data_IF_314238637628
#
_entry.id   IF_314238637628
#
_cell.length_a   1.000
_cell.length_b   1.000
_cell.length_c   1.000
_cell.angle_alpha   90.00
_cell.angle_beta   90.00
_cell.angle_gamma   90.00
#
_symmetry.space_group_name_H-M   'P 1'
#
loop_
_entity.id
_entity.type
_entity.pdbx_description
1 polymer ?
#
# COMPACT_ATOMS: atom_id res chain seq x y z
N UNK A 1 -6.78 -5.42 -24.65
CA UNK A 1 -6.52 -4.27 -23.87
C UNK A 1 -5.61 -4.25 -23.21
N UNK A 2 -4.41 -3.30 -23.19
CA UNK A 2 -3.20 -2.79 -22.85
C UNK A 2 -2.82 -3.40 -20.85
N UNK A 3 -3.85 -3.19 -20.24
CA UNK A 3 -3.53 -4.11 -19.02
C UNK A 3 -3.71 -4.97 -18.90
N UNK A 4 -4.53 -5.94 -19.66
CA UNK A 4 -3.96 -7.64 -19.78
C UNK A 4 -2.34 -8.03 -20.38
N UNK A 5 -2.04 -7.06 -21.15
CA UNK A 5 -0.49 -7.72 -21.37
C UNK A 5 0.30 -7.30 -20.67
N UNK A 6 0.20 -5.88 -19.68
CA UNK A 6 0.78 -5.56 -18.71
C UNK A 6 1.01 -6.89 -17.49
N UNK A 7 -0.08 -7.30 -17.06
CA UNK A 7 -0.16 -8.36 -16.15
C UNK A 7 0.07 -9.42 -16.60
N UNK A 8 0.85 -9.33 -17.32
CA UNK A 8 1.39 -10.57 -18.07
C UNK A 8 3.16 -10.84 -17.82
N UNK A 9 3.54 -9.33 -17.77
CA UNK A 9 4.32 -9.21 -17.41
C UNK A 9 5.62 -9.75 -16.23
N UNK A 10 6.60 -9.84 -15.85
CA UNK A 10 7.45 -10.42 -14.58
C UNK A 10 7.75 -8.78 -13.69
N UNK A 11 6.87 -8.29 -13.89
CA UNK A 11 6.92 -6.65 -13.25
C UNK A 11 6.28 -7.13 -11.72
N UNK A 12 7.26 -6.14 -10.60
CA UNK A 12 7.30 -6.21 -9.49
C UNK A 12 5.31 -5.88 -8.85
N UNK A 13 4.80 -5.55 -8.12
CA UNK A 13 3.67 -4.89 -7.89
C UNK A 13 3.39 -3.24 -7.53
N UNK A 14 4.85 -2.56 -7.29
CA UNK A 14 4.77 -0.94 -7.39
C UNK A 14 4.96 -0.70 -9.19
N UNK A 15 5.99 -1.58 -9.35
CA UNK A 15 6.23 -1.37 -10.61
C UNK A 15 5.40 -1.83 -11.78
N UNK A 16 4.43 -2.99 -11.80
CA UNK A 16 3.41 -3.16 -12.50
C UNK A 16 2.12 -2.24 -12.32
N UNK A 17 2.04 -1.33 -11.53
CA UNK A 17 0.24 -0.37 -11.31
C UNK A 17 1.23 0.85 -11.67
N UNK A 18 2.34 1.08 -11.30
CA UNK A 18 3.09 2.57 -11.94
C UNK A 18 2.94 2.47 -13.80
N UNK A 19 3.04 1.35 -14.33
CA UNK A 19 2.92 0.73 -15.46
C UNK A 19 1.45 0.83 -16.01
N UNK A 20 0.41 0.20 -15.15
CA UNK A 20 -0.65 0.62 -15.58
C UNK A 20 -1.47 1.81 -15.89
N UNK A 21 -0.55 2.85 -14.76
CA UNK A 21 -1.06 4.03 -14.77
C UNK A 21 -0.86 5.17 -15.74
N UNK A 22 0.94 4.74 -16.40
CA UNK A 22 1.83 5.10 -17.41
C UNK A 22 1.26 5.14 -19.22
N UNK A 23 1.03 3.69 -19.18
CA UNK A 23 0.74 3.20 -20.29
C UNK A 23 -0.45 2.88 -20.91
N UNK A 24 -1.85 2.30 -19.62
CA UNK A 24 -2.98 1.77 -19.97
C UNK A 24 -4.01 3.14 -19.70
N UNK A 25 -3.86 3.42 -18.61
CA UNK A 25 -4.39 4.79 -17.95
C UNK A 25 -4.64 6.23 -19.09
N UNK A 26 -3.26 6.53 -19.17
CA UNK A 26 -2.89 7.73 -19.40
C UNK A 26 -3.50 8.02 -20.92
N UNK A 27 -4.02 6.55 -21.45
CA UNK A 27 -4.26 6.66 -23.04
C UNK A 27 -5.98 7.69 -22.77
N UNK A 28 -6.34 7.48 -21.53
CA UNK A 28 -7.87 8.23 -21.25
C UNK A 28 -7.77 9.49 -21.66
N UNK A 29 -6.26 10.33 -21.26
CA UNK A 29 -6.25 11.72 -21.29
C UNK A 29 -6.73 12.12 -22.62
N UNK A 30 -6.17 11.77 -23.82
CA UNK A 30 -6.11 12.27 -25.28
C UNK A 30 -7.97 12.41 -25.31
N UNK A 31 -8.58 10.96 -24.92
CA UNK A 31 -10.05 11.29 -25.14
C UNK A 31 -10.98 12.06 -24.32
N UNK A 32 -10.76 12.14 -22.80
CA UNK A 32 -11.29 12.90 -21.83
C UNK A 32 -11.67 14.41 -22.35
N UNK A 33 -12.30 15.12 -22.41
CA UNK A 33 -13.12 16.35 -23.24
C UNK A 33 -13.48 16.52 -24.60
N UNK A 34 -13.39 15.19 -25.26
CA UNK A 34 -13.17 15.17 -26.58
C UNK A 34 -14.29 14.18 -27.03
N UNK A 35 -14.29 13.17 -26.66
CA UNK A 35 -14.97 11.86 -26.08
C UNK A 35 -16.46 12.69 -25.23
N UNK A 36 -17.97 12.87 -25.58
CA UNK A 36 -18.76 12.61 -24.68
C UNK A 36 -19.16 11.52 -23.74
N UNK A 37 -18.41 11.27 -22.97
CA UNK A 37 -18.58 10.34 -22.04
C UNK A 37 -19.22 10.33 -20.87
N UNK A 38 -20.15 9.85 -20.50
CA UNK A 38 -21.20 10.05 -18.73
C UNK A 38 -20.28 9.41 -17.94
N UNK A 39 -20.74 10.00 -16.83
CA UNK A 39 -19.65 9.80 -15.51
C UNK A 39 -20.13 7.81 -15.28
N UNK A 40 -20.68 7.58 -15.52
CA UNK A 40 -20.96 6.35 -15.35
C UNK A 40 -20.25 5.12 -16.61
N UNK A 41 -19.98 5.51 -17.17
CA UNK A 41 -19.20 5.04 -18.41
C UNK A 41 -17.55 4.68 -17.77
N UNK A 42 -17.08 6.05 -17.22
CA UNK A 42 -16.05 5.87 -16.44
C UNK A 42 -15.83 5.20 -15.24
N UNK A 43 -16.67 5.09 -14.41
CA UNK A 43 -17.44 4.26 -13.73
C UNK A 43 -16.91 2.34 -13.98
N UNK A 44 -17.85 2.01 -15.00
CA UNK A 44 -17.64 0.84 -15.95
C UNK A 44 -16.19 0.90 -16.27
N UNK A 45 -15.64 1.56 -16.59
CA UNK A 45 -14.22 1.22 -16.74
C UNK A 45 -12.76 0.65 -15.84
N UNK A 46 -13.05 1.41 -15.01
CA UNK A 46 -12.43 1.03 -13.48
C UNK A 46 -12.94 -0.40 -12.87
N UNK A 47 -14.24 -0.54 -12.90
CA UNK A 47 -15.06 -1.94 -13.22
C UNK A 47 -13.91 -3.16 -14.26
N UNK A 48 -13.88 -2.79 -15.36
CA UNK A 48 -13.46 -3.73 -16.09
C UNK A 48 -11.38 -3.64 -15.44
N UNK A 49 -11.02 -2.57 -15.22
CA UNK A 49 -9.63 -2.52 -15.13
C UNK A 49 -9.28 -4.00 -14.21
N UNK A 50 -10.54 -3.57 -12.97
CA UNK A 50 -10.11 -4.41 -11.72
C UNK A 50 -10.82 -5.64 -12.10
N UNK A 51 -11.44 -5.99 -13.18
CA UNK A 51 -11.86 -7.57 -13.85
C UNK A 51 -10.39 -8.23 -14.00
N UNK A 52 -9.93 -7.43 -14.64
CA UNK A 52 -8.66 -8.28 -15.69
C UNK A 52 -7.52 -8.37 -14.21
N UNK A 53 -7.35 -7.20 -13.18
CA UNK A 53 -6.57 -7.65 -12.22
C UNK A 53 -6.66 -8.76 -11.56
N UNK A 54 -8.28 -8.88 -11.49
CA UNK A 54 -9.00 -10.01 -11.08
C UNK A 54 -8.08 -11.37 -11.67
N UNK A 55 -8.83 -11.45 -12.54
CA UNK A 55 -8.06 -12.65 -13.88
C UNK A 55 -7.15 -13.27 -13.65
N UNK A 56 -6.13 -12.25 -13.46
CA UNK A 56 -4.61 -12.18 -13.87
C UNK A 56 -3.95 -12.56 -11.92
N UNK A 57 -5.07 -12.34 -10.70
CA UNK A 57 -4.72 -12.62 -9.42
C UNK A 57 -4.04 -11.66 -8.58
N UNK A 58 -3.94 -10.60 -9.46
CA UNK A 58 -3.39 -9.34 -8.42
C UNK A 58 -3.71 -8.08 -7.84
N UNK A 59 -5.15 -8.97 -7.79
CA UNK A 59 -6.28 -8.20 -6.93
C UNK A 59 -6.63 -9.84 -6.70
N UNK A 60 -7.44 -9.61 -5.26
CA UNK A 60 -8.64 -10.81 -4.67
C UNK A 60 -9.40 -10.28 -4.69
N UNK A 61 -10.59 -11.04 -4.21
CA UNK A 61 -11.85 -10.60 -4.28
C UNK A 61 -12.49 -11.89 -2.53
N UNK A 62 -13.46 -11.64 -1.82
CA UNK A 62 -13.63 -9.56 -1.77
C UNK A 62 -12.05 -9.13 -1.12
N UNK A 63 -12.50 -7.95 -1.55
CA UNK A 63 -10.89 -7.05 -1.34
C UNK A 63 -11.67 -5.49 -0.97
N UNK A 64 -10.91 -4.92 -0.59
CA UNK A 64 -11.28 -3.62 0.05
C UNK A 64 -10.59 -2.71 -1.78
N UNK A 65 -12.04 -2.24 -2.13
CA UNK A 65 -12.01 -1.23 -3.35
C UNK A 65 -11.31 -0.29 -3.47
N UNK A 66 -11.25 1.09 -2.19
CA UNK A 66 -10.61 1.97 -1.72
C UNK A 66 -9.31 2.02 -1.87
N UNK A 67 -8.97 0.67 -1.28
CA UNK A 67 -7.61 0.68 -1.39
C UNK A 67 -6.62 0.74 -2.04
N UNK A 68 -7.43 0.02 -3.13
CA UNK A 68 -6.52 -0.39 -4.89
C UNK A 68 -6.09 1.15 -5.24
N UNK A 69 -7.08 2.34 -5.23
CA UNK A 69 -7.10 3.42 -5.37
C UNK A 69 -6.43 4.27 -4.38
N UNK A 70 -6.01 3.93 -3.49
CA UNK A 70 -5.26 4.74 -2.08
C UNK A 70 -3.72 4.80 -2.59
N UNK A 71 -3.35 6.02 -2.03
CA UNK A 71 -1.58 5.65 -1.77
C UNK A 71 -0.56 4.78 -1.45
N UNK A 72 0.07 4.08 -1.89
CA UNK A 72 1.30 3.04 -1.87
C UNK A 72 2.00 3.86 -0.41
N UNK A 73 2.23 5.14 -0.61
CA UNK A 73 2.59 5.90 0.85
C UNK A 73 1.30 6.03 1.86
N UNK A 74 0.36 5.35 2.11
CA UNK A 74 -0.62 5.65 2.60
C UNK A 74 -1.54 4.32 2.97
N UNK A 75 -0.74 3.11 2.75
CA UNK A 75 -1.25 1.69 2.98
C UNK A 75 -2.13 1.53 1.83
N UNK A 76 -2.13 1.96 0.28
CA UNK A 76 -2.93 1.47 -0.78
C UNK A 76 -2.22 0.55 -2.02
N UNK A 77 -2.80 0.86 -3.04
CA UNK A 77 -2.16 0.43 -4.28
C UNK A 77 -1.94 1.19 -5.10
N UNK A 78 -2.12 2.29 -5.17
CA UNK A 78 -1.79 3.18 -6.04
C UNK A 78 -1.90 3.18 -7.40
N UNK A 79 -3.64 2.37 -7.55
CA UNK A 79 -3.99 2.11 -9.32
C UNK A 79 -4.91 3.82 -9.57
N UNK A 80 -4.60 4.35 -10.18
CA UNK A 80 -5.52 5.78 -10.51
C UNK A 80 -6.96 5.53 -10.66
N UNK A 81 -7.88 5.52 -10.14
CA UNK A 81 -9.28 5.78 -11.01
C UNK A 81 -9.11 6.41 -12.06
N UNK A 82 -10.11 5.77 -13.04
CA UNK A 82 -10.28 6.12 -13.83
C UNK A 82 -11.33 7.67 -14.09
N UNK A 83 -12.06 6.91 -13.41
CA UNK A 83 -13.38 8.01 -12.69
C UNK A 83 -12.79 9.35 -12.21
N UNK A 84 -11.95 9.42 -11.18
CA UNK A 84 -11.69 10.62 -10.41
C UNK A 84 -10.36 11.39 -11.63
N UNK A 85 -9.81 10.72 -12.40
CA UNK A 85 -9.08 10.73 -13.19
C UNK A 85 -9.26 11.98 -14.40
N UNK A 86 -10.58 11.73 -14.76
CA UNK A 86 -11.84 12.67 -15.62
C UNK A 86 -12.32 13.58 -15.28
N UNK A 87 -12.72 13.46 -13.85
CA UNK A 87 -13.37 14.63 -12.89
C UNK A 87 -11.95 15.88 -13.15
N UNK A 88 -10.69 15.35 -12.31
CA UNK A 88 -9.28 15.93 -12.45
C UNK A 88 -9.49 16.53 -14.12
N UNK A 89 -9.58 15.85 -14.58
CA UNK A 89 -8.85 16.54 -16.05
C UNK A 89 -10.01 17.76 -16.62
N UNK A 90 -11.24 17.07 -16.46
CA UNK A 90 -12.48 17.84 -16.92
C UNK A 90 -12.39 19.20 -16.34
N UNK A 91 -12.42 19.40 -15.05
CA UNK A 91 -12.45 20.59 -14.04
C UNK A 91 -11.70 21.43 -14.72
N UNK A 92 -9.51 20.89 -14.47
CA UNK A 92 -8.84 21.88 -15.22
C UNK A 92 -8.73 22.28 -16.44
N UNK A 93 -9.77 21.64 -17.68
CA UNK A 93 -10.05 22.06 -18.75
C UNK A 93 -11.47 22.92 -18.96
N UNK A 94 -12.44 23.21 -17.93
CA UNK A 94 -13.20 23.85 -17.83
C UNK A 94 -12.67 25.30 -17.13
N UNK A 95 -11.60 25.01 -16.27
CA UNK A 95 -11.06 26.03 -15.44
C UNK A 95 -10.28 27.14 -16.66
N UNK A 96 -9.30 26.45 -17.63
CA UNK A 96 -8.61 26.99 -18.02
C UNK A 96 -9.13 27.62 -19.42
N UNK A 97 -10.11 26.87 -19.72
CA UNK A 97 -11.66 27.50 -20.93
C UNK A 97 -11.71 29.05 -20.01
N UNK A 98 -12.63 29.20 -18.83
CA UNK A 98 -12.85 30.19 -18.23
C UNK A 98 -12.03 31.49 -17.96
N UNK A 99 -10.83 30.66 -17.77
CA UNK A 99 -10.10 31.61 -17.29
C UNK A 99 -9.68 32.75 -18.49
N UNK A 100 -9.20 31.92 -19.43
CA UNK A 100 -8.98 32.32 -21.29
C UNK A 100 -9.71 32.58 -21.96
N UNK A 101 -11.15 33.11 -21.60
CA UNK A 101 -12.69 33.34 -22.52
C UNK A 101 -12.19 35.37 -23.14
N UNK A 102 -11.16 35.76 -22.11
CA UNK A 102 -11.56 37.28 -22.52
C UNK A 102 -10.00 37.24 -23.47
N UNK A 103 -8.69 36.26 -23.46
CA UNK A 103 -8.20 36.12 -24.12
C UNK A 103 -7.87 35.41 -25.76
N UNK A 104 -9.05 34.83 -25.67
CA UNK A 104 -8.72 33.55 -26.90
C UNK A 104 -10.54 33.59 -27.04
N UNK A 105 -10.78 34.01 -28.41
CA UNK A 105 -12.04 34.14 -29.01
C UNK A 105 -12.63 32.91 -28.96
N UNK A 106 -11.71 31.64 -29.26
CA UNK A 106 -12.14 29.86 -30.12
C UNK A 106 -12.26 29.50 -28.69
N UNK A 107 -11.80 30.16 -27.29
CA UNK A 107 -11.83 29.55 -26.15
C UNK A 107 -13.36 29.84 -25.38
N UNK A 108 -13.50 31.81 -25.78
CA UNK A 108 -15.06 31.55 -25.62
C UNK A 108 -16.32 31.16 -25.93
N UNK A 109 -15.66 31.00 -27.45
CA UNK A 109 -17.01 29.94 -28.20
C UNK A 109 -17.30 28.70 -27.70
N UNK A 110 -15.86 27.53 -27.74
CA UNK A 110 -16.17 26.77 -26.80
C UNK A 110 -16.82 26.52 -25.31
N UNK A 111 -16.29 27.33 -24.86
CA UNK A 111 -17.14 27.39 -23.63
C UNK A 111 -18.40 27.78 -23.53
N UNK A 112 -18.79 28.84 -24.25
CA UNK A 112 -20.79 29.17 -24.68
C UNK A 112 -21.12 28.36 -25.21
N UNK A 113 -20.84 27.43 -26.20
CA UNK A 113 -21.07 26.18 -26.86
C UNK A 113 -21.70 25.24 -26.19
N UNK A 114 -20.54 24.79 -24.64
CA UNK A 114 -20.73 23.86 -24.02
C UNK A 114 -21.42 24.70 -23.28
N UNK A 115 -21.63 25.19 -23.08
CA UNK A 115 -22.72 26.48 -21.85
C UNK A 115 -24.28 25.76 -22.27
N UNK A 116 -24.63 26.14 -23.18
CA UNK A 116 -25.54 26.45 -24.25
C UNK A 116 -26.44 24.47 -24.47
N UNK A 117 -25.11 23.94 -24.49
CA UNK A 117 -25.58 22.23 -24.87
C UNK A 117 -25.70 21.77 -23.45
N UNK A 118 -25.35 22.52 -22.35
CA UNK A 118 -26.04 21.96 -21.22
C UNK A 118 -24.99 20.49 -20.95
N UNK A 119 -23.32 20.33 -21.62
CA UNK A 119 -22.67 19.20 -21.42
C UNK A 119 -22.03 19.17 -20.01
N UNK A 120 -22.01 17.62 -19.86
CA UNK A 120 -21.02 17.52 -18.25
C UNK A 120 -19.82 18.54 -18.14
N UNK A 121 -19.27 18.73 -19.22
CA UNK A 121 -18.02 19.41 -18.99
C UNK A 121 -18.02 21.13 -18.38
N UNK A 122 -19.22 21.81 -19.20
CA UNK A 122 -20.29 22.68 -18.54
C UNK A 122 -20.99 22.91 -16.89
N UNK A 123 -21.16 21.40 -16.31
CA UNK A 123 -21.56 21.50 -15.28
C UNK A 123 -20.52 20.41 -14.21
N UNK A 124 -19.40 20.87 -14.77
CA UNK A 124 -18.41 19.83 -13.91
C UNK A 124 -18.17 20.34 -12.62
N UNK A 125 -18.28 21.60 -12.41
CA UNK A 125 -18.29 21.99 -10.93
C UNK A 125 -19.03 22.04 -10.14
N UNK A 126 -20.55 22.00 -10.77
CA UNK A 126 -21.61 21.55 -9.89
C UNK A 126 -21.79 20.27 -9.52
N UNK A 127 -21.15 19.71 -10.29
CA UNK A 127 -21.29 18.02 -10.35
C UNK A 127 -20.62 17.53 -9.16
N UNK A 128 -19.56 18.24 -9.21
CA UNK A 128 -18.19 17.82 -8.13
C UNK A 128 -18.62 18.50 -6.69
N UNK A 129 -18.91 19.65 -7.01
CA UNK A 129 -19.84 20.26 -5.96
C UNK A 129 -20.50 19.10 -5.04
N UNK A 130 -21.68 19.21 -5.32
CA UNK A 130 -22.85 17.64 -5.13
C UNK A 130 -22.19 16.37 -4.62
N UNK A 131 -21.16 16.26 -5.43
CA UNK A 131 -20.67 14.51 -5.35
C UNK A 131 -19.61 14.55 -4.04
N UNK A 132 -19.17 15.68 -4.11
CA UNK A 132 -18.14 15.46 -2.75
C UNK A 132 -18.45 15.77 -1.63
N UNK A 133 -19.79 16.80 -1.76
CA UNK A 133 -20.39 17.34 -0.62
C UNK A 133 -19.28 18.86 -0.42
N UNK A 134 -18.93 19.42 -1.28
CA UNK A 134 -17.96 20.73 -0.82
C UNK A 134 -18.62 22.12 -0.94
N UNK A 135 -18.71 23.00 0.32
CA UNK A 135 -19.15 24.35 -0.08
C UNK A 135 -18.35 25.14 -0.44
N UNK A 136 -18.22 26.10 -1.72
CA UNK A 136 -17.88 27.39 -2.05
C UNK A 136 -17.57 27.12 -3.58
N UNK A 137 -16.06 26.88 -3.34
CA UNK A 137 -15.52 27.19 -5.27
C UNK A 137 -14.92 25.83 -5.56
N UNK A 138 -15.04 25.07 -6.38
CA UNK A 138 -14.25 24.24 -6.72
C UNK A 138 -12.53 24.37 -6.92
N UNK A 139 -11.76 23.07 -6.74
CA UNK A 139 -10.70 23.78 -7.17
C UNK A 139 -9.64 22.30 -7.38
N UNK A 140 -8.59 22.13 -8.09
CA UNK A 140 -7.97 20.80 -8.26
C UNK A 140 -7.39 20.65 -6.67
N UNK A 141 -7.23 21.44 -5.67
CA UNK A 141 -6.52 20.76 -4.07
C UNK A 141 -7.76 20.13 -3.57
N UNK A 142 -9.07 21.35 -3.39
CA UNK A 142 -10.32 20.55 -2.72
C UNK A 142 -10.47 19.41 -3.26
N UNK A 143 -10.71 18.95 -4.42
CA UNK A 143 -11.10 17.64 -5.41
C UNK A 143 -10.28 16.56 -5.01
N UNK A 144 -8.91 16.54 -4.72
CA UNK A 144 -8.08 15.46 -4.26
C UNK A 144 -8.04 15.41 -3.14
N UNK A 145 -7.94 16.47 -1.98
CA UNK A 145 -8.36 16.31 -0.71
C UNK A 145 -9.38 15.56 -0.46
N UNK A 146 -10.73 15.92 -1.16
CA UNK A 146 -11.94 15.38 -0.77
C UNK A 146 -12.28 13.92 -1.20
N UNK A 147 -11.56 13.49 -2.64
CA UNK A 147 -11.29 12.50 -3.01
C UNK A 147 -10.63 11.10 -1.85
N UNK A 148 -9.68 11.32 -1.61
CA UNK A 148 -8.64 11.33 -0.33
C UNK A 148 -9.85 10.51 1.02
N UNK A 149 -10.27 12.31 1.60
CA UNK A 149 -11.63 11.65 2.85
C UNK A 149 -12.15 10.60 1.65
N UNK A 150 -12.99 10.82 0.84
CA UNK A 150 -14.20 9.91 0.67
C UNK A 150 -13.46 8.52 0.79
N UNK A 151 -12.26 8.46 0.11
CA UNK A 151 -11.66 7.02 0.23
C UNK A 151 -11.34 5.96 1.41
N UNK A 152 -10.94 7.16 2.37
CA UNK A 152 -11.23 6.78 3.91
C UNK A 152 -11.98 7.00 4.66
N UNK A 153 -13.47 8.04 4.24
CA UNK A 153 -14.73 7.45 5.05
C UNK A 153 -15.45 5.98 4.64
N UNK A 154 -15.26 5.61 3.39
CA UNK A 154 -15.77 4.24 2.63
C UNK A 154 -14.92 3.27 3.22
N UNK A 155 -13.77 3.51 3.26
CA UNK A 155 -12.95 2.39 4.17
C UNK A 155 -13.26 2.07 5.69
N UNK A 156 -13.45 3.22 6.61
CA UNK A 156 -13.88 3.23 7.60
C UNK A 156 -15.31 3.00 8.18
N UNK A 157 -15.97 3.18 7.45
CA UNK A 157 -17.33 2.33 7.06
C UNK A 157 -17.06 0.56 7.09
N UNK A 158 -16.51 0.27 5.92
CA UNK A 158 -16.06 -1.42 6.21
C UNK A 158 -15.92 -1.99 7.77
N UNK A 159 -16.54 -2.97 8.06
CA UNK A 159 -16.04 -3.12 9.98
C UNK A 159 -14.73 -4.08 9.39
N UNK A 160 -14.40 -4.86 8.77
CA UNK A 160 -13.43 -5.86 8.34
C UNK A 160 -11.83 -4.77 7.86
N UNK A 161 -12.28 -3.83 7.15
CA UNK A 161 -11.04 -3.26 6.41
C UNK A 161 -10.39 -1.73 7.49
N UNK A 162 -11.43 -1.14 8.11
CA UNK A 162 -11.18 -0.35 9.16
C UNK A 162 -10.44 -0.64 10.26
N UNK A 163 -9.89 -1.76 10.43
CA UNK A 163 -9.19 -1.49 11.63
C UNK A 163 -7.98 -1.81 11.45
N UNK A 164 -6.93 -1.38 10.43
CA UNK A 164 -5.56 -1.06 10.06
C UNK A 164 -6.01 0.83 10.20
N UNK A 165 -6.79 1.12 9.10
CA UNK A 165 -7.09 2.73 9.41
C UNK A 165 -7.22 2.94 10.75
N UNK A 166 -7.92 2.40 12.05
CA UNK A 166 -8.17 2.91 13.14
C UNK A 166 -6.86 2.87 13.47
N UNK A 167 -5.92 1.91 13.66
CA UNK A 167 -4.65 1.68 14.39
C UNK A 167 -3.66 3.14 13.87
N UNK A 168 -4.14 3.68 12.74
CA UNK A 168 -3.52 5.15 12.09
C UNK A 168 -3.00 6.14 13.45
N UNK A 169 -4.80 6.40 14.10
CA UNK A 169 -5.01 7.24 15.31
C UNK A 169 -4.46 7.18 16.18
N UNK A 170 -3.51 5.83 16.39
CA UNK A 170 -2.48 5.45 17.59
C UNK A 170 -1.19 5.99 17.31
N UNK A 171 -0.88 6.99 18.49
CA UNK A 171 0.28 7.78 18.03
C UNK A 171 1.75 6.96 18.15
N UNK A 172 1.69 6.12 17.86
CA UNK A 172 2.91 5.24 17.76
C UNK A 172 2.90 4.86 16.48
N UNK A 173 1.56 4.92 15.43
CA UNK A 173 1.77 4.16 14.00
C UNK A 173 2.26 5.01 13.22
N UNK A 174 3.09 4.66 12.48
CA UNK A 174 4.08 5.43 11.50
C UNK A 174 3.19 4.63 10.35
N UNK A 175 2.57 5.53 9.56
CA UNK A 175 1.96 4.91 8.24
C UNK A 175 2.99 4.42 7.13
N UNK A 176 3.95 5.92 6.95
CA UNK A 176 4.78 5.51 5.85
C UNK A 176 5.53 4.70 5.87
N UNK A 177 6.29 4.45 7.35
CA UNK A 177 7.54 3.41 7.48
C UNK A 177 6.24 1.43 7.38
N UNK A 178 5.27 1.84 7.65
CA UNK A 178 4.52 0.26 7.90
C UNK A 178 4.21 0.24 6.42
N UNK A 179 4.11 1.43 4.82
CA UNK A 179 3.69 1.39 3.82
C UNK A 179 5.24 1.17 2.82
N UNK A 180 6.17 1.08 3.42
CA UNK A 180 7.65 0.57 2.68
C UNK A 180 7.48 -0.45 2.06
N UNK A 181 6.64 -1.28 2.28
CA UNK A 181 6.84 -2.66 1.28
C UNK A 181 6.26 -2.47 0.23
N UNK A 182 5.11 -1.81 0.02
CA UNK A 182 4.20 -1.41 -1.19
C UNK A 182 4.98 -0.72 -2.06
N UNK A 183 6.30 0.39 -1.67
CA UNK A 183 6.76 1.52 -2.29
C UNK A 183 7.91 0.24 -3.21
N UNK A 184 8.60 -0.27 -2.08
CA UNK A 184 10.16 -0.36 -2.27
C UNK A 184 10.40 -1.77 -2.17
N UNK A 185 9.56 -2.85 -1.53
CA UNK A 185 9.76 -4.45 -1.58
C UNK A 185 9.30 -5.35 -3.34
N UNK A 186 10.59 -5.83 -3.80
CA UNK A 186 10.17 -6.41 -5.10
C UNK A 186 9.60 -7.77 -5.38
N UNK A 187 8.50 -7.44 -4.82
CA UNK A 187 7.47 -8.72 -4.47
C UNK A 187 6.77 -8.70 -6.10
N UNK A 188 6.60 -9.92 -6.34
CA UNK A 188 5.79 -10.41 -7.46
C UNK A 188 4.25 -9.40 -7.29
N UNK A 189 3.27 -9.09 -7.96
CA UNK A 189 2.43 -8.45 -7.95
C UNK A 189 1.19 -9.20 -7.90
N UNK A 190 1.54 -10.75 -8.12
CA UNK A 190 0.62 -11.53 -7.24
C UNK A 190 0.72 -12.00 -5.91
N UNK A 191 1.82 -12.22 -5.70
CA UNK A 191 1.83 -12.24 -4.10
C UNK A 191 1.70 -10.89 -3.28
N UNK A 192 2.36 -9.88 -3.53
CA UNK A 192 1.30 -8.51 -3.08
C UNK A 192 0.12 -8.38 -2.80
N UNK A 193 -0.67 -8.70 -4.24
CA UNK A 193 -2.17 -9.46 -4.02
C UNK A 193 -2.66 -9.94 -2.85
N UNK A 194 -1.96 -11.02 -2.48
CA UNK A 194 -1.68 -12.52 -1.61
C UNK A 194 -2.09 -11.16 -0.21
N UNK A 195 -0.74 -10.70 -0.10
CA UNK A 195 -0.53 -10.01 1.19
C UNK A 195 -1.36 -8.90 1.41
N UNK A 196 -1.66 -7.74 0.50
CA UNK A 196 -3.04 -6.89 0.99
C UNK A 196 -4.10 -7.74 0.96
N UNK A 197 -4.60 -8.74 0.39
CA UNK A 197 -5.79 -9.49 0.94
C UNK A 197 -5.70 -10.26 2.62
N UNK A 198 -4.42 -10.28 3.04
CA UNK A 198 -4.25 -11.04 3.88
C UNK A 198 -4.35 -10.13 5.24
N UNK A 199 -3.89 -8.72 4.75
CA UNK A 199 -3.73 -7.81 5.60
C UNK A 199 -5.33 -6.71 5.94
N UNK A 200 -5.90 -7.20 4.40
CA UNK A 200 -7.27 -6.39 4.32
C UNK A 200 -8.53 -7.54 4.88
N UNK A 201 -8.13 -8.48 5.76
CA UNK A 201 -9.05 -9.81 6.09
C UNK A 201 -8.21 -9.83 7.64
N UNK A 202 -9.04 -9.95 8.38
CA UNK A 202 -9.35 -11.31 9.27
C UNK A 202 -9.12 -12.71 7.86
N UNK A 203 -8.03 -13.17 8.03
CA UNK A 203 -8.81 -14.69 7.37
C UNK A 203 -9.51 -15.59 7.57
N UNK A 204 -10.26 -15.43 8.18
CA UNK A 204 -11.74 -16.16 9.17
C UNK A 204 -12.51 -15.49 8.34
N UNK A 205 -12.77 -14.15 8.27
CA UNK A 205 -14.21 -13.97 7.56
C UNK A 205 -15.34 -13.20 8.40
N UNK A 206 -14.56 -12.97 9.67
CA UNK A 206 -15.69 -12.39 10.63
C UNK A 206 -16.45 -13.77 10.89
N UNK A 207 -15.74 -15.48 10.79
CA UNK A 207 -16.09 -16.55 11.28
C UNK A 207 -15.74 -16.36 12.82
N UNK A 208 -16.49 -16.86 13.72
CA UNK A 208 -16.75 -16.36 15.01
C UNK A 208 -16.49 -18.12 15.17
N UNK A 209 -15.00 -18.79 16.13
CA UNK A 209 -14.85 -19.57 16.84
C UNK A 209 -14.01 -19.65 17.72
N UNK A 210 -13.27 -20.31 18.57
CA UNK A 210 -11.68 -20.71 19.60
C UNK A 210 -10.71 -20.75 18.83
N UNK A 211 -9.61 -20.20 19.45
CA UNK A 211 -8.72 -20.96 18.36
C UNK A 211 -8.42 -22.39 18.74
N UNK A 212 -8.23 -22.85 17.61
CA UNK A 212 -8.12 -24.37 17.16
C UNK A 212 -6.98 -24.94 17.83
N UNK A 213 -5.83 -24.52 18.87
CA UNK A 213 -4.94 -24.70 19.32
C UNK A 213 -4.66 -24.56 20.76
N UNK A 214 -5.22 -23.14 20.67
CA UNK A 214 -5.57 -23.27 22.56
C UNK A 214 -6.41 -23.10 23.11
N UNK A 215 -7.36 -22.86 22.86
CA UNK A 215 -8.89 -23.24 22.91
C UNK A 215 -9.76 -22.15 23.96
N UNK A 216 -8.55 -20.80 24.57
CA UNK A 216 -8.98 -20.23 25.33
C UNK A 216 -9.37 -18.88 24.58
N UNK A 217 -8.84 -18.51 23.77
CA UNK A 217 -8.85 -16.75 22.84
C UNK A 217 -9.74 -17.06 21.78
N UNK A 218 -10.62 -16.09 21.07
CA UNK A 218 -10.70 -16.13 20.05
C UNK A 218 -9.97 -16.43 18.59
N UNK A 219 -10.34 -17.10 17.67
CA UNK A 219 -9.56 -17.48 16.59
C UNK A 219 -9.93 -15.65 15.50
N UNK A 220 -8.25 -15.17 15.88
CA UNK A 220 -8.51 -14.04 15.03
C UNK A 220 -6.41 -13.93 14.98
N UNK A 221 -6.44 -13.39 13.46
CA UNK A 221 -5.42 -13.31 12.60
C UNK A 221 -4.11 -12.73 13.93
N UNK A 222 -4.24 -12.01 14.76
CA UNK A 222 -3.30 -11.40 15.57
C UNK A 222 -3.43 -12.24 17.02
N UNK A 223 -4.27 -13.12 17.29
CA UNK A 223 -4.23 -14.33 18.65
C UNK A 223 -3.32 -14.79 17.89
N UNK A 224 -3.08 -15.67 16.38
CA UNK A 224 -2.21 -16.80 15.60
C UNK A 224 -1.46 -16.44 15.54
N UNK A 225 -1.28 -15.03 15.07
CA UNK A 225 0.18 -14.55 14.70
C UNK A 225 0.82 -14.08 15.83
N UNK A 226 0.59 -13.85 17.07
CA UNK A 226 1.35 -12.62 17.82
C UNK A 226 1.25 -13.28 19.29
N UNK A 227 -0.11 -13.75 19.47
CA UNK A 227 -0.55 -14.39 21.15
C UNK A 227 -0.68 -15.35 21.29
N UNK A 228 -0.75 -17.05 20.48
CA UNK A 228 -1.09 -18.34 20.73
C UNK A 228 -0.04 -18.82 21.41
N UNK A 229 -0.09 -19.03 22.69
CA UNK A 229 0.91 -19.95 23.35
C UNK A 229 1.28 -20.65 22.84
N UNK A 230 0.23 -21.63 22.64
CA UNK A 230 0.48 -23.21 21.75
C UNK A 230 1.28 -23.41 20.57
N UNK A 231 1.54 -22.16 19.70
CA UNK A 231 2.38 -22.02 18.86
C UNK A 231 3.38 -21.28 18.76
N UNK A 232 3.76 -20.75 19.98
CA UNK A 232 4.62 -19.91 20.59
C UNK A 232 6.26 -20.61 20.12
N UNK A 233 6.87 -22.17 21.06
CA UNK A 233 7.11 -23.04 20.62
C UNK A 233 7.33 -23.29 19.50
N UNK A 234 6.66 -23.03 18.59
CA UNK A 234 7.06 -24.13 17.13
C UNK A 234 7.01 -22.96 15.90
N UNK A 235 5.97 -22.08 15.18
CA UNK A 235 6.18 -21.69 14.62
C UNK A 235 6.95 -19.75 14.85
N UNK A 236 6.55 -19.56 15.56
CA UNK A 236 6.90 -18.03 16.12
C UNK A 236 8.13 -17.97 16.67
N UNK A 237 8.89 -19.25 17.24
CA UNK A 237 10.19 -19.26 17.71
C UNK A 237 10.82 -19.94 16.32
N UNK A 238 10.20 -20.57 14.90
CA UNK A 238 10.90 -20.80 13.30
C UNK A 238 11.08 -18.95 12.57
N UNK A 239 10.15 -18.66 13.14
CA UNK A 239 9.49 -17.14 12.07
C UNK A 239 10.98 -16.48 12.35
N UNK A 240 11.00 -16.30 14.40
CA UNK A 240 11.94 -15.51 15.05
C UNK A 240 13.51 -15.42 14.58
N UNK A 241 14.09 -17.52 14.49
CA UNK A 241 14.84 -17.79 14.25
C UNK A 241 15.44 -17.41 12.62
N UNK A 242 13.82 -17.55 11.57
CA UNK A 242 14.36 -16.65 10.01
C UNK A 242 14.81 -15.40 10.03
N UNK A 243 14.24 -14.85 11.17
CA UNK A 243 14.81 -13.51 11.01
C UNK A 243 15.81 -12.75 11.56
N UNK A 244 16.46 -13.45 12.59
CA UNK A 244 17.98 -13.87 13.73
C UNK A 244 18.72 -14.25 12.19
N UNK A 245 18.12 -15.05 11.53
CA UNK A 245 19.33 -15.91 10.67
C UNK A 245 19.43 -14.74 8.96
N UNK A 246 18.55 -13.65 8.85
CA UNK A 246 18.96 -12.99 7.66
C UNK A 246 19.68 -11.74 8.52
N UNK A 247 19.35 -11.18 9.70
CA UNK A 247 20.01 -10.09 9.97
C UNK A 247 22.14 -10.76 10.50
N UNK A 248 21.71 -12.13 11.34
CA UNK A 248 23.10 -12.74 11.07
C UNK A 248 24.04 -12.58 9.61
N UNK A 249 23.24 -13.26 8.71
CA UNK A 249 23.69 -12.96 7.56
C UNK A 249 24.21 -11.52 6.63
N UNK A 250 23.49 -10.56 7.06
CA UNK A 250 23.60 -9.04 6.90
C UNK A 250 25.17 -8.63 7.48
N UNK A 251 25.13 -8.65 8.79
CA UNK A 251 25.98 -8.57 9.93
C UNK A 251 27.24 -9.10 9.74
N UNK A 252 27.13 -10.31 9.10
CA UNK A 252 28.41 -11.54 9.01
C UNK A 252 28.60 -10.90 7.74
N UNK A 253 28.15 -10.15 6.52
CA UNK A 253 28.55 -10.02 5.48
C UNK A 253 29.42 -8.14 5.41
N UNK A 254 28.69 -7.46 6.48
CA UNK A 254 29.37 -5.88 6.78
C UNK A 254 30.51 -5.85 7.45
N UNK A 255 30.83 -7.01 8.85
CA UNK A 255 31.65 -7.34 9.16
C UNK A 255 32.89 -8.25 8.56
N UNK A 256 33.03 -8.28 7.44
CA UNK A 256 33.94 -9.38 6.72
C UNK A 256 33.79 -11.00 6.96
N UNK A 257 33.10 -11.27 8.55
CA UNK A 257 32.81 -13.13 8.18
C UNK A 257 32.58 -14.03 7.42
N UNK A 258 31.43 -13.37 6.56
CA UNK A 258 31.43 -14.50 4.85
C UNK A 258 30.81 -13.61 3.97
N UNK A 259 31.53 -14.36 2.76
CA UNK A 259 30.88 -13.56 1.30
C UNK A 259 30.20 -14.36 1.09
N UNK A 260 29.25 -15.61 1.67
CA UNK A 260 27.78 -15.76 1.18
C UNK A 260 26.28 -14.57 1.06
N UNK A 261 25.91 -15.48 -0.23
CA UNK A 261 24.56 -14.01 -0.31
C UNK A 261 23.81 -14.99 -0.25
N UNK A 262 23.06 -16.51 0.01
CA UNK A 262 21.76 -17.01 0.57
C UNK A 262 21.79 -17.17 2.30
N UNK A 263 20.54 -16.63 2.29
CA UNK A 263 20.21 -17.32 3.47
C UNK A 263 20.32 -18.43 3.76
N UNK A 264 19.09 -19.20 2.85
CA UNK A 264 19.35 -20.47 3.08
C UNK A 264 20.33 -21.88 2.98
N UNK A 265 21.16 -21.30 3.11
CA UNK A 265 22.80 -21.77 3.59
C UNK A 265 23.40 -21.40 4.80
N UNK A 266 22.68 -20.14 5.15
CA UNK A 266 23.49 -19.81 6.52
C UNK A 266 23.12 -20.34 7.67
N UNK A 267 24.04 -20.62 8.20
CA UNK A 267 24.09 -21.24 9.86
C UNK A 267 24.08 -20.23 10.58
N UNK A 268 23.77 -19.73 11.48
CA UNK A 268 23.72 -18.81 12.70
C UNK A 268 24.94 -19.53 13.82
N UNK A 269 25.95 -18.50 14.27
CA UNK A 269 26.40 -19.20 15.05
C UNK A 269 26.65 -18.39 16.49
N UNK A 270 26.36 -19.17 17.76
CA UNK A 270 26.15 -18.14 19.12
C UNK A 270 27.01 -17.16 19.05
N UNK A 271 28.52 -17.02 18.67
CA UNK A 271 29.25 -16.27 18.79
C UNK A 271 30.35 -15.99 17.23
N UNK A 272 30.27 -15.24 16.78
CA UNK A 272 31.48 -14.82 16.03
C UNK A 272 32.56 -13.76 16.23
N UNK A 273 33.93 -13.75 16.25
CA UNK A 273 34.32 -12.67 16.26
C UNK A 273 35.48 -12.82 15.62
N UNK A 274 35.91 -11.45 14.48
CA UNK A 274 37.24 -11.34 14.10
C UNK A 274 37.77 -9.88 14.54
N UNK A 275 39.01 -9.02 13.58
CA UNK A 275 39.68 -8.10 13.80
C UNK A 275 38.90 -6.74 13.66
N UNK A 276 37.47 -7.26 13.06
CA UNK A 276 36.67 -5.82 12.61
C UNK A 276 35.43 -5.63 13.74
N UNK A 277 35.08 -6.65 14.30
CA UNK A 277 33.74 -7.14 15.19
C UNK A 277 33.90 -8.17 15.44
N UNK A 278 32.53 -8.45 16.25
CA UNK A 278 31.44 -9.68 16.98
C UNK A 278 30.36 -9.48 16.61
N UNK A 279 29.91 -10.91 16.38
CA UNK A 279 28.60 -10.90 16.42
C UNK A 279 28.33 -11.89 17.38
N UNK A 280 27.09 -11.62 18.42
CA UNK A 280 27.09 -12.61 19.29
C UNK A 280 25.20 -12.71 19.28
N UNK A 281 24.73 -14.25 19.34
CA UNK A 281 23.10 -14.03 19.41
C UNK A 281 22.73 -15.25 20.42
N UNK A 282 21.74 -14.55 20.92
CA UNK A 282 21.63 -15.58 22.42
C UNK A 282 22.66 -15.64 23.23
N UNK A 283 23.28 -14.45 23.81
CA UNK A 283 24.35 -14.81 24.46
C UNK A 283 24.28 -13.99 25.52
N UNK A 284 24.35 -14.19 26.89
CA UNK A 284 23.94 -13.51 28.11
C UNK A 284 25.42 -12.44 27.89
N UNK A 285 24.96 -11.03 28.14
CA UNK A 285 25.89 -10.19 28.26
C UNK A 285 26.04 -10.13 29.94
N UNK A 286 27.53 -10.06 30.67
CA UNK A 286 28.03 -10.11 31.81
C UNK A 286 27.76 -9.07 32.27
N UNK A 287 27.37 -8.01 33.52
CA UNK A 287 27.08 -6.76 33.34
C UNK A 287 27.11 -7.00 35.55
N UNK A 288 28.18 -5.56 35.31
CA UNK A 288 28.82 -5.23 37.04
C UNK A 288 27.59 -5.40 38.23
N UNK A 289 25.88 -4.64 37.42
CA UNK A 289 24.89 -4.78 37.63
C UNK A 289 23.71 -5.86 37.31
N UNK A 290 23.47 -6.40 38.42
CA UNK A 290 21.98 -7.04 37.75
C UNK A 290 21.29 -6.86 37.10
N UNK A 291 21.12 -7.04 36.00
CA UNK A 291 19.99 -6.47 34.83
C UNK A 291 19.11 -7.77 34.61
N UNK A 292 18.01 -7.80 34.91
CA UNK A 292 17.25 -9.15 34.81
C UNK A 292 17.19 -9.70 32.96
N UNK A 293 16.80 -8.42 32.53
CA UNK A 293 17.09 -9.02 31.16
C UNK A 293 18.59 -8.56 29.85
N UNK A 294 19.31 -9.65 30.15
CA UNK A 294 20.88 -9.36 30.05
C UNK A 294 21.09 -10.26 28.46
N UNK A 295 19.63 -10.68 27.90
CA UNK A 295 20.09 -11.86 27.03
C UNK A 295 19.56 -11.39 25.95
N UNK A 296 19.93 -10.20 25.00
CA UNK A 296 19.66 -9.74 23.57
C UNK A 296 19.64 -10.78 22.78
N UNK A 297 18.62 -10.64 21.55
CA UNK A 297 18.76 -11.95 20.54
C UNK A 297 19.93 -11.74 19.26
N UNK A 298 20.14 -10.37 19.36
CA UNK A 298 21.63 -10.18 18.46
C UNK A 298 22.53 -9.02 19.35
N UNK A 299 23.51 -9.45 19.21
CA UNK A 299 24.42 -8.36 19.75
C UNK A 299 25.31 -8.03 18.92
N UNK A 300 26.05 -7.03 18.58
CA UNK A 300 26.79 -6.58 17.55
C UNK A 300 28.12 -5.38 18.63
N UNK A 301 29.47 -6.25 17.99
CA UNK A 301 30.38 -5.36 18.63
C UNK A 301 31.62 -4.94 17.86
N UNK A 302 30.98 -3.68 17.20
CA UNK A 302 32.29 -2.96 16.28
C UNK A 302 33.50 -2.35 17.28
N UNK A 303 34.65 -3.32 16.80
CA UNK A 303 35.93 -3.41 17.74
C UNK A 303 36.71 -2.09 16.76
N UNK A 304 36.14 -1.29 15.87
CA UNK A 304 36.96 -0.18 15.27
C UNK A 304 36.62 1.17 15.86
N UNK A 305 35.16 0.67 15.99
CA UNK A 305 34.38 2.01 16.54
C UNK A 305 34.54 1.76 18.07
N UNK A 306 34.62 0.78 18.84
CA UNK A 306 34.50 0.81 19.99
C UNK A 306 32.74 1.16 20.44
N UNK A 307 32.12 0.82 19.50
CA UNK A 307 30.20 0.44 19.94
C UNK A 307 29.80 -0.92 20.28
N UNK A 308 28.83 -0.41 20.58
CA UNK A 308 27.76 -2.19 20.84
C UNK A 308 26.54 -1.59 20.37
N UNK A 309 25.96 -2.30 19.21
CA UNK A 309 24.90 -2.02 18.81
C UNK A 309 23.90 -3.34 19.07
#
# INVERSE_FOLDING_TARGET
MRIDRLCKTSLNGANLFRAIDEHAISVFNCHIGLIKLEPEEFEKLDQEIKQVLIKHQIYLQPGCNEMLYHPRIELGRGLHSVEFKSESMLLQLYMSLNEAKHSSLRRAAILKNEMESKSHLSQIEAFLLTKYKIEGKMTLVNLKEAQKVRLYSDIKGKTYYSKLFRAQEHEIANVKASSTWLQKWNNQARSEGIFCYLQDRNIFLGQEGQCPHCRKHRKTVDHLSTKCDRILGHDYMRRHNEVVRCLHLLMAKKYGFTRNTKVRTHSVQEVTTNYNGGIRVDTRVATDVKVTHNKPDILIVDKKRKEII
#
